data_IF_528735110376
#
_entry.id   IF_528735110376
#
_cell.length_a   1.000
_cell.length_b   1.000
_cell.length_c   1.000
_cell.angle_alpha   90.00
_cell.angle_beta   90.00
_cell.angle_gamma   90.00
#
_symmetry.space_group_name_H-M   'P 1'
#
loop_
_entity.id
_entity.type
_entity.pdbx_description
1 polymer ?
#
# COMPACT_ATOMS: atom_id res chain seq x y z
N UNK A 1 6.34 6.01 9.29
CA UNK A 1 7.03 6.10 8.03
C UNK A 1 6.04 4.95 7.22
N UNK A 2 6.09 5.64 5.43
CA UNK A 2 5.03 4.92 4.51
C UNK A 2 5.66 3.60 4.80
N UNK A 3 6.90 3.16 4.33
CA UNK A 3 6.87 1.69 5.00
C UNK A 3 6.45 0.69 6.11
N UNK A 4 6.59 1.30 7.23
CA UNK A 4 5.90 1.05 8.64
C UNK A 4 4.36 1.01 8.82
N UNK A 5 4.23 1.95 8.15
CA UNK A 5 2.38 2.12 7.89
C UNK A 5 1.87 0.79 6.88
N UNK A 6 2.66 0.41 5.67
CA UNK A 6 2.39 -0.91 4.73
C UNK A 6 2.48 -2.19 5.83
N UNK A 7 3.55 -2.18 6.47
CA UNK A 7 3.78 -3.42 7.63
C UNK A 7 2.29 -3.70 8.40
N UNK A 8 2.51 -2.33 9.09
CA UNK A 8 1.59 -2.37 10.26
C UNK A 8 -0.08 -2.56 9.27
N UNK A 9 -0.62 -2.20 8.48
CA UNK A 9 -1.46 -2.42 7.83
C UNK A 9 -1.71 -4.22 7.31
N UNK A 10 -0.71 -4.82 6.88
CA UNK A 10 -0.59 -6.03 6.43
C UNK A 10 -0.87 -6.95 7.81
N UNK A 11 -0.19 -6.38 8.95
CA UNK A 11 -0.50 -7.23 9.98
C UNK A 11 -1.77 -7.38 10.57
N UNK A 12 -2.58 -6.18 10.15
CA UNK A 12 -3.82 -6.26 10.84
C UNK A 12 -5.26 -6.44 9.67
N UNK A 13 -4.79 -6.29 8.45
CA UNK A 13 -5.55 -6.79 7.21
C UNK A 13 -5.37 -7.79 6.59
N UNK A 14 -4.10 -8.49 6.42
CA UNK A 14 -3.59 -9.86 5.82
C UNK A 14 -2.98 -9.12 4.87
N UNK A 15 -2.66 -10.26 3.50
CA UNK A 15 -2.08 -9.72 2.76
C UNK A 15 -2.78 -8.90 1.09
N UNK A 16 -2.05 -8.29 0.82
CA UNK A 16 -3.03 -7.37 -0.31
C UNK A 16 -3.39 -8.17 -1.45
N UNK A 17 -4.47 -7.65 -2.00
CA UNK A 17 -5.21 -8.63 -2.98
C UNK A 17 -5.84 -7.94 -4.33
N UNK A 18 -5.67 -6.93 -4.32
CA UNK A 18 -5.38 -6.04 -5.27
C UNK A 18 -4.20 -4.57 -5.27
N UNK A 19 -3.61 -3.71 -5.61
CA UNK A 19 -2.73 -2.92 -5.52
C UNK A 19 -3.12 -1.68 -5.49
N UNK A 20 -4.57 -1.40 -5.75
CA UNK A 20 -5.57 -0.48 -5.15
C UNK A 20 -6.05 -0.36 -3.62
N UNK A 21 -5.68 -1.32 -3.10
CA UNK A 21 -5.70 -1.35 -1.87
C UNK A 21 -4.58 -0.95 -0.63
N UNK A 22 -3.57 -0.35 -1.70
CA UNK A 22 -2.42 0.20 -1.22
C UNK A 22 -3.12 2.01 -0.55
N UNK A 23 -3.87 2.64 -1.21
CA UNK A 23 -4.65 3.43 -0.49
C UNK A 23 -5.29 3.28 0.79
N UNK A 24 -5.87 2.34 1.12
CA UNK A 24 -6.07 2.88 2.44
C UNK A 24 -4.82 2.35 3.52
N UNK A 25 -3.88 2.87 3.10
CA UNK A 25 -2.67 2.90 3.96
C UNK A 25 -2.19 4.12 4.18
N UNK A 26 -1.81 4.37 5.47
CA UNK A 26 -2.12 6.21 5.74
C UNK A 26 -0.67 6.56 5.14
N UNK A 27 -0.73 7.66 4.40
CA UNK A 27 0.35 8.54 3.72
C UNK A 27 0.84 7.88 2.25
N UNK A 28 -0.35 7.00 1.74
CA UNK A 28 -0.08 6.54 0.25
C UNK A 28 -1.20 7.11 -0.44
N UNK A 29 -1.28 8.52 -0.78
CA UNK A 29 -2.58 9.16 -1.76
C UNK A 29 -2.19 8.34 -3.02
N UNK A 30 -3.45 8.59 -4.12
CA UNK A 30 -3.18 8.76 -5.48
C UNK A 30 -1.90 8.61 -6.27
N UNK A 31 -1.32 9.90 -6.09
CA UNK A 31 0.26 10.30 -6.54
C UNK A 31 1.28 9.08 -6.47
N UNK A 32 1.18 8.80 -5.37
CA UNK A 32 1.91 7.79 -4.39
C UNK A 32 1.85 6.44 -5.22
N UNK A 33 0.49 6.41 -5.52
CA UNK A 33 -0.17 4.70 -5.23
C UNK A 33 0.31 4.72 -7.08
N UNK A 34 0.24 6.18 -8.06
CA UNK A 34 0.59 6.27 -9.22
C UNK A 34 2.37 5.64 -9.83
N UNK A 35 2.85 6.25 -9.07
CA UNK A 35 4.23 5.90 -8.64
C UNK A 35 4.77 4.05 -8.41
N UNK A 36 3.86 3.80 -7.50
CA UNK A 36 4.21 2.29 -6.88
C UNK A 36 3.75 1.87 -7.65
N UNK A 37 2.48 1.42 -8.51
CA UNK A 37 1.46 0.74 -8.98
C UNK A 37 2.67 -0.06 -10.32
N UNK A 38 3.44 0.72 -10.96
CA UNK A 38 4.35 0.09 -12.14
C UNK A 38 5.67 -0.96 -11.23
N UNK A 39 5.66 -0.97 -9.69
CA UNK A 39 7.22 -1.25 -9.00
C UNK A 39 6.61 -2.26 -8.42
N UNK A 40 5.16 -2.97 -8.04
CA UNK A 40 5.04 -4.01 -7.16
C UNK A 40 3.98 -4.75 -7.73
N UNK A 41 3.71 -5.98 -7.65
CA UNK A 41 2.98 -6.94 -7.96
C UNK A 41 1.92 -7.82 -6.92
N UNK A 42 1.10 -8.31 -7.01
CA UNK A 42 0.41 -9.18 -5.86
C UNK A 42 0.26 -10.74 -6.06
#
# INVERSE_FOLDING_TARGET
MTAEAIVSWREDNGGFTSVEELLEVDGIGEATLEDLAPLVTL
#
